data_IF_670415699783
#
_entry.id   IF_670415699783
#
_cell.length_a   1.000
_cell.length_b   1.000
_cell.length_c   1.000
_cell.angle_alpha   90.00
_cell.angle_beta   90.00
_cell.angle_gamma   90.00
#
_symmetry.space_group_name_H-M   'P 1'
#
loop_
_entity.id
_entity.type
_entity.pdbx_description
1 polymer ?
#
# COMPACT_ATOMS: atom_id res chain seq x y z
N UNK A 1 9.22 1.99 -29.25
CA UNK A 1 7.66 1.30 -29.03
C UNK A 1 8.15 0.09 -28.72
N UNK A 2 8.90 -1.28 -28.87
CA UNK A 2 9.22 -2.28 -28.06
C UNK A 2 9.79 -2.02 -26.64
N UNK A 3 10.37 -1.21 -26.30
CA UNK A 3 10.89 -0.64 -25.25
C UNK A 3 10.13 -0.43 -24.09
N UNK A 4 8.80 0.90 -24.28
CA UNK A 4 7.86 1.58 -23.32
C UNK A 4 6.93 0.30 -23.22
N UNK A 5 6.79 -0.83 -24.10
CA UNK A 5 5.91 -1.99 -23.86
C UNK A 5 6.20 -2.90 -23.09
N UNK A 6 7.79 -3.28 -23.00
CA UNK A 6 8.40 -3.68 -22.10
C UNK A 6 8.56 -3.32 -20.58
N UNK A 7 8.62 -2.34 -20.61
CA UNK A 7 8.86 -1.42 -19.53
C UNK A 7 7.23 -1.06 -18.69
N UNK A 8 6.65 -1.07 -19.62
CA UNK A 8 5.03 -0.99 -19.20
C UNK A 8 4.76 -2.87 -18.23
N UNK A 9 5.14 -3.56 -18.91
CA UNK A 9 4.85 -4.86 -17.96
C UNK A 9 5.87 -5.40 -17.26
N UNK A 10 6.95 -4.76 -17.07
CA UNK A 10 7.11 -4.50 -15.76
C UNK A 10 6.69 -4.34 -14.63
N UNK A 11 6.03 -3.21 -14.76
CA UNK A 11 5.14 -2.27 -13.75
C UNK A 11 3.50 -3.32 -13.43
N UNK A 12 3.24 -3.72 -14.52
CA UNK A 12 2.31 -5.20 -14.11
C UNK A 12 2.77 -5.85 -13.24
N UNK A 13 3.81 -6.87 -13.68
CA UNK A 13 4.27 -7.74 -13.08
C UNK A 13 4.57 -7.53 -11.65
N UNK A 14 5.35 -6.60 -11.41
CA UNK A 14 5.79 -5.97 -10.19
C UNK A 14 4.40 -5.64 -9.38
N UNK A 15 3.68 -5.19 -9.53
CA UNK A 15 2.17 -4.90 -9.45
C UNK A 15 1.58 -5.90 -8.69
N UNK A 16 1.34 -6.77 -9.65
CA UNK A 16 0.84 -8.46 -9.31
C UNK A 16 1.66 -9.20 -7.94
N UNK A 17 3.08 -9.18 -8.31
CA UNK A 17 3.93 -9.90 -7.42
C UNK A 17 3.66 -9.24 -6.05
N UNK A 18 3.43 -8.05 -5.41
CA UNK A 18 3.02 -7.40 -4.44
C UNK A 18 1.90 -7.55 -4.10
N UNK A 19 0.72 -7.08 -4.84
CA UNK A 19 -0.21 -6.67 -3.87
C UNK A 19 -1.08 -8.43 -4.05
N UNK A 20 -0.63 -9.31 -4.39
CA UNK A 20 -1.51 -10.85 -4.04
C UNK A 20 -0.75 -10.82 -2.75
N UNK A 21 0.21 -10.48 -1.87
CA UNK A 21 0.58 -10.75 -0.45
C UNK A 21 -0.42 -9.61 0.34
N UNK A 22 -0.86 -8.92 -0.41
CA UNK A 22 -2.32 -7.64 0.75
C UNK A 22 -3.36 -7.96 0.35
N UNK A 23 -3.42 -9.61 -0.08
CA UNK A 23 -5.31 -9.46 -0.59
C UNK A 23 -5.93 -9.34 -1.50
N UNK A 24 -5.48 -8.51 -2.19
CA UNK A 24 -5.86 -7.66 -3.01
C UNK A 24 -5.94 -8.92 -4.30
N UNK A 25 -7.27 -8.52 -5.06
CA UNK A 25 -7.50 -9.17 -6.56
C UNK A 25 -7.55 -8.38 -7.81
N UNK A 26 -7.05 -9.09 -8.29
CA UNK A 26 -7.04 -8.38 -9.79
C UNK A 26 -7.79 -8.41 -10.53
N UNK A 27 -8.49 -7.35 -11.32
CA UNK A 27 -9.19 -7.95 -12.46
C UNK A 27 -8.45 -8.75 -13.61
N UNK A 28 -9.21 -9.49 -14.33
CA UNK A 28 -8.84 -10.07 -15.57
C UNK A 28 -8.52 -8.97 -16.69
N UNK A 29 -9.11 -8.24 -17.37
CA UNK A 29 -9.62 -7.52 -18.10
C UNK A 29 -8.71 -6.21 -17.42
N UNK A 30 -7.77 -5.78 -18.78
CA UNK A 30 -6.27 -4.84 -18.57
C UNK A 30 -6.33 -3.87 -19.62
N UNK A 31 -5.70 -2.65 -19.26
CA UNK A 31 -5.53 -2.19 -20.84
C UNK A 31 -6.42 -1.79 -20.99
N UNK A 32 -7.90 -1.13 -21.15
CA UNK A 32 -9.12 -0.88 -21.46
C UNK A 32 -9.21 0.31 -21.58
N UNK A 33 -9.87 0.72 -22.52
CA UNK A 33 -10.37 2.27 -22.40
C UNK A 33 -11.92 2.54 -22.25
N UNK A 34 -12.16 3.29 -21.40
CA UNK A 34 -14.12 3.74 -21.50
C UNK A 34 -14.43 5.05 -22.01
N UNK A 35 -15.34 5.15 -22.48
CA UNK A 35 -15.79 6.45 -22.75
C UNK A 35 -15.82 7.69 -21.82
N UNK A 36 -15.26 8.78 -22.22
CA UNK A 36 -15.73 10.12 -20.89
C UNK A 36 -17.22 10.84 -21.21
N UNK A 37 -17.85 10.46 -19.95
CA UNK A 37 -19.00 10.85 -19.50
C UNK A 37 -19.25 12.67 -19.32
N UNK A 38 -18.18 13.19 -18.68
CA UNK A 38 -18.09 14.80 -18.65
C UNK A 38 -17.41 15.32 -19.82
N UNK A 39 -18.44 16.42 -20.58
CA UNK A 39 -17.67 17.17 -21.12
C UNK A 39 -17.06 18.25 -21.06
N UNK A 40 -16.72 18.41 -19.13
CA UNK A 40 -15.75 19.82 -19.22
C UNK A 40 -14.72 19.00 -18.62
N UNK A 41 -14.19 17.75 -19.05
CA UNK A 41 -12.69 17.22 -19.19
C UNK A 41 -12.45 17.16 -20.50
N UNK A 42 -11.09 18.47 -20.32
CA UNK A 42 -10.32 18.41 -21.30
C UNK A 42 -8.96 17.82 -21.37
N UNK A 43 -8.53 17.87 -22.35
CA UNK A 43 -7.16 17.27 -22.80
C UNK A 43 -5.76 18.48 -22.29
N UNK A 44 -4.61 18.00 -21.57
CA UNK A 44 -3.79 19.38 -21.29
C UNK A 44 -2.90 19.84 -22.79
N UNK A 45 -2.61 20.91 -22.13
CA UNK A 45 -1.62 21.21 -23.53
C UNK A 45 -1.93 22.46 -23.90
N UNK A 46 -1.34 23.42 -25.47
CA UNK A 46 -2.13 24.47 -26.06
C UNK A 46 -2.92 25.09 -26.15
N UNK A 47 -4.19 23.94 -26.69
CA UNK A 47 -5.26 23.77 -27.12
C UNK A 47 -6.10 22.40 -26.49
N UNK A 48 -6.91 23.13 -25.79
CA UNK A 48 -7.57 22.33 -24.95
C UNK A 48 -8.67 21.29 -25.93
N UNK A 49 -8.76 20.10 -25.91
CA UNK A 49 -9.86 19.25 -26.24
C UNK A 49 -10.78 18.74 -25.63
N UNK A 50 -12.55 18.17 -25.98
CA UNK A 50 -12.55 17.24 -24.94
C UNK A 50 -12.26 16.13 -24.90
N UNK A 51 -12.10 15.31 -23.78
CA UNK A 51 -11.60 13.87 -23.75
C UNK A 51 -12.42 13.21 -24.06
N UNK A 52 -11.79 12.44 -25.37
CA UNK A 52 -13.33 11.08 -25.88
C UNK A 52 -13.43 9.82 -24.86
N UNK A 53 -12.04 9.62 -24.31
CA UNK A 53 -11.85 8.25 -23.57
C UNK A 53 -10.65 8.81 -22.16
N UNK A 54 -11.10 7.94 -21.51
CA UNK A 54 -10.02 7.27 -20.16
C UNK A 54 -9.65 5.72 -19.98
N UNK A 55 -8.06 6.03 -20.22
CA UNK A 55 -7.41 5.00 -20.04
C UNK A 55 -6.98 4.37 -18.76
N UNK A 56 -7.09 2.68 -18.71
CA UNK A 56 -7.22 2.17 -17.24
C UNK A 56 -6.06 0.92 -17.62
N UNK A 57 -5.04 1.14 -16.63
CA UNK A 57 -4.10 -0.26 -17.44
C UNK A 57 -4.89 -1.34 -16.19
N UNK A 58 -4.61 -0.94 -14.92
CA UNK A 58 -5.50 -2.16 -14.08
C UNK A 58 -5.99 -2.06 -13.13
N UNK A 59 -7.20 -2.70 -12.71
CA UNK A 59 -7.70 -2.48 -11.58
C UNK A 59 -7.50 -3.73 -10.49
N UNK A 60 -7.10 -3.31 -9.35
CA UNK A 60 -7.29 -3.76 -8.65
C UNK A 60 -8.52 -3.90 -7.64
N UNK A 61 -8.74 -4.91 -6.65
CA UNK A 61 -10.48 -4.22 -5.46
C UNK A 61 -9.77 -5.13 -4.41
N UNK A 62 -10.34 -4.84 -3.59
CA UNK A 62 -10.25 -5.12 -1.96
C UNK A 62 -11.82 -4.62 -1.21
N UNK A 63 -12.05 -5.81 -0.33
CA UNK A 63 -13.45 -5.26 0.38
C UNK A 63 -12.75 -4.29 1.45
N UNK A 64 -13.47 -3.55 1.84
CA UNK A 64 -12.55 -2.57 3.18
C UNK A 64 -13.61 -2.59 4.54
N UNK A 65 -12.56 -2.86 4.95
CA UNK A 65 -12.74 -3.35 6.69
C UNK A 65 -13.95 -2.56 7.92
N UNK A 66 -13.61 -0.99 6.98
CA UNK A 66 -14.44 -0.01 7.66
C UNK A 66 -15.80 0.30 7.30
N UNK A 67 -15.42 0.71 5.58
CA UNK A 67 -16.90 1.15 5.50
C UNK A 67 -17.37 -0.26 4.30
N UNK A 68 -16.97 -1.38 4.86
CA UNK A 68 -18.13 -2.68 4.21
C UNK A 68 -18.66 -2.95 3.31
N UNK A 69 -17.75 -2.30 1.66
CA UNK A 69 -18.20 -2.36 0.83
C UNK A 69 -16.64 -2.57 -0.40
N UNK A 70 -16.83 -2.58 -1.47
CA UNK A 70 -15.65 -3.04 -2.30
C UNK A 70 -15.30 -1.91 -2.71
N UNK A 71 -13.65 -1.64 -2.45
CA UNK A 71 -12.97 -0.62 -3.17
C UNK A 71 -12.35 -1.28 -4.37
N UNK A 72 -12.57 -0.32 -5.63
CA UNK A 72 -12.06 -0.54 -6.76
C UNK A 72 -11.08 0.60 -6.97
N UNK A 73 -9.62 0.28 -6.90
CA UNK A 73 -8.53 0.91 -7.39
C UNK A 73 -8.20 1.13 -9.02
N UNK A 74 -8.56 2.27 -9.67
CA UNK A 74 -8.69 2.48 -10.70
C UNK A 74 -6.88 2.99 -11.15
N UNK A 75 -6.25 2.29 -11.41
CA UNK A 75 -5.19 2.06 -11.22
C UNK A 75 -4.06 2.60 -13.15
N UNK A 76 -2.89 3.65 -12.76
CA UNK A 76 -2.47 4.34 -13.76
C UNK A 76 -1.26 3.54 -12.99
N UNK A 77 -0.52 2.99 -13.90
CA UNK A 77 0.98 2.23 -13.88
C UNK A 77 2.07 3.39 -14.91
N UNK A 78 3.01 4.28 -13.98
CA UNK A 78 3.77 5.16 -14.18
C UNK A 78 5.15 4.44 -13.81
N UNK A 79 5.95 3.78 -15.31
CA UNK A 79 7.30 3.93 -15.01
C UNK A 79 8.40 4.91 -15.67
N UNK A 80 8.90 5.16 -14.80
CA UNK A 80 9.91 6.64 -14.92
C UNK A 80 11.75 5.94 -14.70
N UNK A 81 12.37 7.03 -15.16
CA UNK A 81 13.70 6.66 -15.48
C UNK A 81 14.29 8.59 -14.44
N UNK A 82 15.51 8.11 -14.45
CA UNK A 82 16.64 9.42 -13.61
C UNK A 82 16.12 10.80 -13.89
N UNK A 83 15.55 11.27 -14.94
CA UNK A 83 15.27 12.58 -15.34
C UNK A 83 13.77 12.90 -15.18
N UNK A 84 12.81 11.70 -14.98
CA UNK A 84 11.39 11.93 -15.32
C UNK A 84 10.39 12.09 -14.79
N UNK A 85 10.43 11.96 -13.38
CA UNK A 85 9.06 12.45 -12.63
C UNK A 85 9.38 13.53 -12.23
N UNK A 86 8.87 15.36 -12.69
CA UNK A 86 8.70 16.39 -12.04
C UNK A 86 7.42 16.76 -11.51
N UNK A 87 7.38 17.76 -11.02
CA UNK A 87 6.27 18.41 -10.58
C UNK A 87 4.89 18.82 -11.87
N UNK A 88 5.57 18.96 -12.94
CA UNK A 88 4.40 19.09 -14.19
C UNK A 88 4.03 18.06 -14.36
N UNK A 89 4.84 17.25 -14.16
CA UNK A 89 4.70 15.23 -14.90
C UNK A 89 3.47 14.90 -13.80
N UNK A 90 3.89 15.02 -12.29
CA UNK A 90 2.72 14.40 -11.67
C UNK A 90 1.53 14.94 -11.21
N UNK A 91 1.44 15.97 -11.62
CA UNK A 91 0.41 17.15 -11.70
C UNK A 91 -0.80 16.64 -12.44
N UNK A 92 -0.45 16.39 -13.99
CA UNK A 92 -0.94 16.31 -15.11
C UNK A 92 -1.62 14.36 -14.86
N UNK A 93 -0.43 13.83 -14.33
CA UNK A 93 -1.08 12.55 -13.92
C UNK A 93 -2.06 12.20 -13.07
N UNK A 94 -1.90 13.11 -11.86
CA UNK A 94 -2.95 13.05 -10.98
C UNK A 94 -4.34 13.79 -11.33
N UNK A 95 -4.32 14.47 -11.70
CA UNK A 95 -5.47 15.39 -12.68
C UNK A 95 -6.14 14.36 -13.56
N UNK A 96 -5.38 14.02 -14.44
CA UNK A 96 -5.86 13.05 -15.46
C UNK A 96 -6.58 11.85 -14.70
N UNK A 97 -6.00 11.15 -13.87
CA UNK A 97 -6.51 10.36 -12.71
C UNK A 97 -8.09 10.41 -12.13
N UNK A 98 -7.57 11.97 -11.63
CA UNK A 98 -9.03 12.24 -10.79
C UNK A 98 -10.12 12.41 -12.50
N UNK A 99 -9.92 12.71 -13.40
CA UNK A 99 -10.95 12.90 -13.71
C UNK A 99 -11.43 11.29 -14.42
N UNK A 100 -10.53 10.55 -14.65
CA UNK A 100 -10.91 9.22 -15.38
C UNK A 100 -11.88 8.44 -13.91
N UNK A 101 -11.75 8.85 -12.77
CA UNK A 101 -12.26 8.10 -11.81
C UNK A 101 -13.75 8.62 -11.43
N UNK A 102 -13.82 10.25 -11.77
CA UNK A 102 -15.22 10.74 -11.98
C UNK A 102 -15.91 10.06 -12.70
N UNK A 103 -15.42 9.80 -14.28
CA UNK A 103 -16.24 9.44 -15.12
C UNK A 103 -16.18 8.35 -14.67
N UNK A 104 -15.79 7.29 -14.21
CA UNK A 104 -15.61 5.72 -13.77
C UNK A 104 -16.82 5.25 -12.82
N UNK A 105 -17.19 6.43 -11.88
CA UNK A 105 -18.13 6.52 -10.84
C UNK A 105 -19.86 6.20 -11.49
N UNK A 106 -20.04 7.36 -12.56
CA UNK A 106 -20.96 7.50 -13.10
C UNK A 106 -21.12 6.09 -14.41
N UNK A 107 -20.15 5.67 -14.95
CA UNK A 107 -20.32 5.12 -16.48
C UNK A 107 -20.68 3.51 -15.94
N UNK A 108 -22.10 3.29 -17.03
CA UNK A 108 -22.34 2.08 -16.87
C UNK A 108 -21.24 1.01 -17.76
N UNK A 109 -20.47 1.62 -18.75
CA UNK A 109 -19.49 1.05 -19.20
C UNK A 109 -18.51 0.59 -18.81
N UNK A 110 -18.47 1.44 -17.25
CA UNK A 110 -17.06 1.24 -17.12
C UNK A 110 -17.33 -0.46 -15.76
N UNK A 111 -18.58 0.03 -14.94
CA UNK A 111 -19.26 -1.25 -14.80
C UNK A 111 -19.25 -2.58 -15.25
N UNK A 112 -19.50 -2.80 -16.70
CA UNK A 112 -20.15 -3.71 -17.58
C UNK A 112 -18.49 -4.50 -17.88
N UNK A 113 -17.38 -3.48 -18.07
CA UNK A 113 -15.95 -4.32 -18.02
C UNK A 113 -15.56 -4.71 -16.98
N UNK A 114 -15.43 -4.63 -16.02
CA UNK A 114 -15.18 -4.44 -14.82
C UNK A 114 -16.23 -5.39 -13.81
N UNK A 115 -17.22 -5.57 -14.57
CA UNK A 115 -18.21 -6.63 -13.66
C UNK A 115 -18.56 -5.89 -12.17
N UNK A 116 -18.67 -4.80 -12.30
CA UNK A 116 -19.36 -4.43 -10.85
C UNK A 116 -20.74 -4.24 -10.90
N UNK A 117 -21.19 -4.87 -10.28
CA UNK A 117 -22.66 -5.66 -9.81
C UNK A 117 -23.32 -4.36 -9.35
N UNK A 118 -24.26 -3.86 -10.00
CA UNK A 118 -25.57 -2.71 -9.07
C UNK A 118 -25.85 -3.49 -7.63
N UNK A 119 -25.68 -4.65 -7.40
CA UNK A 119 -26.18 -5.25 -5.88
C UNK A 119 -25.41 -4.86 -4.83
N UNK A 120 -23.78 -5.17 -4.76
CA UNK A 120 -22.81 -4.44 -4.14
C UNK A 120 -22.40 -3.14 -4.04
N UNK A 121 -22.82 -2.22 -2.71
CA UNK A 121 -21.93 -1.11 -2.17
C UNK A 121 -20.27 -1.45 -2.70
N UNK A 122 -20.43 -0.42 -3.86
CA UNK A 122 -18.73 -0.43 -4.19
C UNK A 122 -18.05 1.25 -4.21
N UNK A 123 -16.82 1.28 -3.77
CA UNK A 123 -16.31 3.12 -4.25
C UNK A 123 -15.30 3.00 -5.16
N UNK A 124 -14.88 3.51 -6.44
CA UNK A 124 -13.95 3.66 -7.18
C UNK A 124 -13.20 4.95 -6.56
N UNK A 125 -11.86 3.95 -6.65
CA UNK A 125 -10.92 5.31 -6.28
C UNK A 125 -9.41 5.37 -7.17
N UNK A 126 -8.55 6.32 -7.83
CA UNK A 126 -7.39 6.78 -8.31
C UNK A 126 -6.54 5.95 -7.76
N UNK A 127 -5.59 5.14 -8.20
CA UNK A 127 -4.12 5.08 -7.66
C UNK A 127 -3.15 5.12 -8.85
N UNK A 128 -2.08 5.85 -8.36
CA UNK A 128 -1.00 6.24 -9.32
C UNK A 128 0.24 5.32 -8.69
N UNK A 129 0.58 4.44 -9.82
CA UNK A 129 1.45 3.71 -9.11
C UNK A 129 3.02 3.99 -9.76
N UNK A 130 3.95 4.55 -9.04
CA UNK A 130 4.97 4.82 -9.60
C UNK A 130 6.15 4.00 -9.55
N UNK A 131 7.09 3.42 -10.83
CA UNK A 131 8.29 2.66 -10.56
C UNK A 131 9.21 3.24 -10.97
N UNK A 132 10.46 2.94 -10.44
CA UNK A 132 11.68 3.60 -11.26
C UNK A 132 12.52 2.41 -11.43
N UNK A 133 12.39 1.98 -13.12
CA UNK A 133 12.87 0.65 -13.73
C UNK A 133 14.27 0.89 -13.94
N UNK A 134 15.08 1.84 -13.90
CA UNK A 134 16.63 2.28 -14.26
C UNK A 134 17.70 2.43 -13.26
N UNK A 135 16.94 1.79 -12.07
CA UNK A 135 17.76 2.66 -10.70
C UNK A 135 18.61 3.63 -10.52
N UNK A 136 18.54 4.63 -11.29
CA UNK A 136 19.49 5.28 -11.09
C UNK A 136 18.65 6.92 -11.31
N UNK A 137 17.13 6.88 -10.59
CA UNK A 137 16.70 8.11 -10.13
C UNK A 137 16.68 8.25 -8.51
N UNK A 138 18.10 9.24 -8.40
CA UNK A 138 18.36 9.60 -7.38
C UNK A 138 17.53 10.68 -6.45
N UNK A 139 16.20 11.25 -7.10
CA UNK A 139 15.51 12.25 -6.96
C UNK A 139 14.76 11.58 -5.61
N UNK A 140 13.99 12.70 -5.10
CA UNK A 140 13.52 12.37 -3.87
C UNK A 140 12.11 12.37 -4.22
N UNK A 141 11.19 11.84 -5.03
CA UNK A 141 9.86 11.40 -5.52
C UNK A 141 8.89 12.54 -4.47
N UNK A 142 9.21 12.16 -2.94
CA UNK A 142 8.74 12.65 -1.74
C UNK A 142 8.90 14.39 -2.09
N UNK A 143 10.03 14.95 -2.70
CA UNK A 143 10.20 16.30 -2.40
C UNK A 143 9.42 16.73 -3.43
N UNK A 144 9.17 16.33 -4.80
CA UNK A 144 8.05 16.31 -6.08
C UNK A 144 6.83 16.48 -5.38
N UNK A 145 6.54 16.15 -4.55
CA UNK A 145 5.01 15.72 -4.03
C UNK A 145 5.14 16.89 -3.45
N UNK A 146 5.64 17.11 -2.03
CA UNK A 146 5.78 17.89 -1.56
C UNK A 146 6.07 19.77 -2.09
N UNK A 147 6.50 19.80 -2.93
CA UNK A 147 6.46 20.91 -3.88
C UNK A 147 5.95 21.05 -4.76
N UNK A 148 4.72 20.26 -5.07
CA UNK A 148 3.56 20.11 -6.16
C UNK A 148 2.29 20.23 -5.08
N UNK A 149 1.73 21.82 -5.52
CA UNK A 149 0.61 22.22 -4.75
C UNK A 149 -0.63 21.48 -5.07
N UNK A 150 -0.97 19.97 -4.49
CA UNK A 150 -2.21 19.31 -4.69
C UNK A 150 -2.95 19.75 -4.85
N UNK A 151 -3.73 20.75 -3.86
CA UNK A 151 -4.63 21.58 -3.14
C UNK A 151 -5.08 22.26 -4.54
N UNK A 152 -4.24 22.99 -5.79
CA UNK A 152 -4.73 23.35 -6.68
C UNK A 152 -5.21 22.40 -7.89
N UNK A 153 -5.26 21.14 -7.41
CA UNK A 153 -5.85 20.28 -8.93
C UNK A 153 -7.43 20.19 -8.20
N UNK A 154 -7.85 20.30 -9.72
CA UNK A 154 -9.37 19.95 -9.48
C UNK A 154 -10.14 18.85 -9.19
N UNK A 155 -9.92 18.37 -7.98
CA UNK A 155 -10.97 17.20 -8.28
C UNK A 155 -12.31 17.46 -7.45
N UNK A 156 -13.07 16.84 -8.49
CA UNK A 156 -14.57 16.68 -7.47
C UNK A 156 -14.45 15.57 -6.46
N UNK A 157 -16.12 16.38 -5.73
CA UNK A 157 -15.99 15.99 -4.39
C UNK A 157 -16.27 14.62 -4.15
N UNK A 158 -15.62 13.62 -3.39
CA UNK A 158 -16.04 11.93 -3.23
C UNK A 158 -15.08 11.79 -4.27
N UNK A 159 -13.79 11.96 -5.09
CA UNK A 159 -12.99 11.56 -5.75
C UNK A 159 -12.03 11.28 -4.61
N UNK A 160 -11.13 10.08 -4.16
CA UNK A 160 -10.14 10.14 -4.03
C UNK A 160 -8.82 9.19 -4.55
N UNK A 161 -8.29 9.73 -4.62
CA UNK A 161 -6.23 9.47 -5.25
C UNK A 161 -5.33 9.11 -4.50
N UNK A 162 -5.23 8.36 -4.83
CA UNK A 162 -3.88 7.25 -3.36
C UNK A 162 -2.71 7.28 -4.78
N UNK A 163 -1.58 7.62 -4.45
CA UNK A 163 -0.11 7.25 -5.17
C UNK A 163 0.77 6.40 -4.57
N UNK A 164 1.70 5.85 -5.14
CA UNK A 164 2.70 5.25 -4.28
C UNK A 164 4.08 5.49 -5.38
N UNK A 165 5.22 6.04 -4.53
CA UNK A 165 6.26 6.28 -4.91
C UNK A 165 7.53 5.19 -5.15
N UNK A 166 8.37 5.16 -5.86
CA UNK A 166 9.69 4.47 -5.56
C UNK A 166 9.98 3.83 -4.77
N UNK A 167 9.57 4.23 -3.39
CA UNK A 167 10.51 3.86 -2.06
C UNK A 167 9.19 3.48 -1.53
N UNK A 168 7.85 3.79 -1.98
CA UNK A 168 6.11 3.01 -1.47
C UNK A 168 6.56 1.22 -2.23
N UNK A 169 6.47 1.72 -3.58
CA UNK A 169 6.75 0.01 -4.30
C UNK A 169 7.67 -0.87 -3.87
N UNK A 170 9.13 0.30 -3.83
CA UNK A 170 10.60 -0.86 -2.95
C UNK A 170 10.54 -1.44 -1.95
N UNK A 171 9.23 -0.75 -0.40
CA UNK A 171 9.00 -0.86 0.51
C UNK A 171 7.81 -2.36 0.29
N UNK A 172 6.96 -1.65 -0.43
CA UNK A 172 5.78 -3.39 -0.47
C UNK A 172 6.23 -4.54 -1.03
N UNK A 173 7.45 -4.37 -2.32
CA UNK A 173 7.74 -5.50 -2.72
C UNK A 173 8.87 -5.91 -1.51
N UNK A 174 9.78 -5.09 -0.84
CA UNK A 174 10.49 -6.27 0.64
C UNK A 174 9.64 -6.71 1.87
N UNK A 175 8.70 -6.14 1.91
CA UNK A 175 7.24 -6.83 2.72
C UNK A 175 6.90 -8.01 2.45
N UNK A 176 6.59 -8.31 0.95
CA UNK A 176 6.15 -9.45 -0.09
C UNK A 176 6.71 -10.40 0.59
N UNK A 177 8.26 -10.06 -0.32
CA UNK A 177 9.45 -10.81 0.07
C UNK A 177 9.83 -11.18 1.70
N UNK A 178 9.47 -10.61 2.86
CA UNK A 178 9.65 -10.64 4.23
C UNK A 178 8.66 -11.81 4.29
N UNK A 179 7.02 -11.78 4.30
CA UNK A 179 5.85 -12.19 4.08
C UNK A 179 6.75 -13.56 3.88
N UNK A 180 6.63 -13.93 2.43
CA UNK A 180 7.09 -15.16 2.03
C UNK A 180 8.48 -16.10 2.22
N UNK A 181 9.41 -14.86 2.98
CA UNK A 181 10.48 -15.87 3.91
C UNK A 181 10.02 -16.35 5.37
N UNK A 182 9.15 -15.58 6.01
CA UNK A 182 8.43 -16.02 7.08
C UNK A 182 7.54 -17.08 7.46
N UNK A 183 6.99 -17.26 6.11
CA UNK A 183 6.05 -18.68 5.71
C UNK A 183 7.10 -19.45 5.19
N UNK A 184 7.95 -19.64 4.56
CA UNK A 184 8.96 -20.62 4.69
C UNK A 184 9.85 -21.12 5.70
N UNK A 185 9.94 -19.62 6.77
CA UNK A 185 10.65 -20.62 8.07
C UNK A 185 9.35 -20.71 8.67
N UNK A 186 8.29 -20.81 8.27
CA UNK A 186 7.30 -21.16 9.09
C UNK A 186 7.02 -20.46 10.87
N UNK A 187 7.24 -19.11 10.29
CA UNK A 187 6.83 -18.04 11.55
C UNK A 187 5.40 -17.10 11.18
N UNK A 188 5.12 -17.49 10.15
CA UNK A 188 3.93 -17.06 9.53
C UNK A 188 3.00 -18.20 8.72
N UNK A 189 1.63 -18.05 9.02
CA UNK A 189 0.95 -19.50 8.36
C UNK A 189 0.78 -18.81 7.01
N UNK A 190 0.00 -19.63 6.00
CA UNK A 190 -0.38 -19.06 4.56
C UNK A 190 -2.18 -18.10 5.19
N UNK A 191 -2.71 -18.48 6.04
CA UNK A 191 -3.58 -18.19 6.30
C UNK A 191 -3.88 -17.09 7.35
N UNK A 192 -3.65 -15.74 7.01
CA UNK A 192 -3.31 -14.58 7.70
C UNK A 192 -4.52 -13.56 7.38
N UNK A 193 -4.22 -12.67 8.11
CA UNK A 193 -5.34 -11.41 7.69
C UNK A 193 -5.12 -10.03 8.42
N UNK A 194 -5.36 -9.20 7.55
CA UNK A 194 -4.91 -8.15 7.77
C UNK A 194 -5.73 -7.41 9.17
N UNK A 195 -5.61 -6.98 10.12
CA UNK A 195 -5.25 -6.75 11.55
C UNK A 195 -6.22 -5.05 11.59
N UNK A 196 -7.38 -5.12 11.60
CA UNK A 196 -8.37 -3.83 11.87
C UNK A 196 -8.53 -3.59 13.39
N UNK A 197 -8.39 -3.12 14.22
CA UNK A 197 -9.06 -2.37 15.71
C UNK A 197 -10.29 -2.20 15.42
N UNK A 198 -10.96 -2.51 16.44
CA UNK A 198 -12.37 -1.70 16.31
C UNK A 198 -12.03 -0.09 16.69
N UNK A 199 -13.03 0.77 16.04
CA UNK A 199 -12.22 2.19 16.31
C UNK A 199 -13.36 2.81 17.38
N UNK A 200 -13.34 3.95 17.81
CA UNK A 200 -14.30 4.67 18.77
C UNK A 200 -15.90 4.61 18.16
N UNK A 201 -15.27 5.43 16.44
CA UNK A 201 -16.61 5.96 16.08
C UNK A 201 -16.78 5.08 14.88
N UNK A 202 -16.33 3.92 14.83
CA UNK A 202 -15.71 3.47 13.26
C UNK A 202 -15.78 1.87 13.36
N UNK A 203 -16.61 0.64 13.11
CA UNK A 203 -16.09 -0.76 13.27
C UNK A 203 -16.10 -1.26 12.57
N UNK A 204 -15.03 -2.63 12.59
CA UNK A 204 -15.10 -3.33 11.11
C UNK A 204 -16.07 -3.62 10.84
N UNK A 205 -16.34 -4.03 9.93
CA UNK A 205 -17.45 -5.24 9.24
C UNK A 205 -17.10 -6.37 8.78
N UNK A 206 -17.51 -7.45 8.72
CA UNK A 206 -17.26 -8.33 8.38
C UNK A 206 -16.68 -9.24 9.68
N UNK A 207 -15.85 -10.76 9.44
CA UNK A 207 -14.92 -11.25 10.72
C UNK A 207 -13.56 -10.51 10.36
N UNK A 208 -13.10 -11.18 11.31
CA UNK A 208 -11.44 -10.25 11.58
C UNK A 208 -10.58 -11.36 10.97
N UNK A 209 -10.95 -12.30 10.03
CA UNK A 209 -10.57 -13.39 9.11
C UNK A 209 -10.49 -13.11 8.37
N UNK A 210 -10.04 -12.94 6.81
CA UNK A 210 -9.65 -12.87 5.14
C UNK A 210 -9.95 -11.16 5.29
N UNK A 211 -9.71 -10.41 5.69
CA UNK A 211 -9.84 -8.78 5.58
C UNK A 211 -8.21 -8.65 4.35
N UNK A 212 -8.00 -8.18 3.64
CA UNK A 212 -7.13 -7.41 3.10
C UNK A 212 -6.70 -6.21 3.76
N UNK A 213 -5.88 -5.65 3.22
CA UNK A 213 -5.18 -4.68 3.62
C UNK A 213 -5.72 -2.86 2.56
N UNK A 214 -6.61 -2.36 3.56
CA UNK A 214 -6.54 -0.87 2.45
C UNK A 214 -5.45 -0.31 2.27
N UNK A 215 -5.66 0.36 1.02
CA UNK A 215 -4.01 1.45 0.32
C UNK A 215 -3.86 2.24 1.27
N UNK A 216 -4.70 2.53 2.50
CA UNK A 216 -3.98 3.84 3.52
C UNK A 216 -3.10 3.20 4.29
N UNK A 217 -3.60 1.82 4.78
CA UNK A 217 -2.97 0.86 5.46
C UNK A 217 -1.47 0.55 5.16
N UNK A 218 -1.42 0.28 3.89
CA UNK A 218 0.05 0.30 3.37
C UNK A 218 0.68 1.39 3.47
N UNK A 219 0.26 2.65 3.39
CA UNK A 219 0.87 3.70 3.74
C UNK A 219 1.35 4.52 4.85
N UNK A 220 0.66 4.10 5.86
CA UNK A 220 0.22 4.34 7.38
C UNK A 220 1.81 3.89 8.17
N UNK A 221 1.71 4.42 9.11
CA UNK A 221 3.13 4.90 9.72
C UNK A 221 3.35 3.36 10.63
N UNK A 222 2.12 2.07 10.26
CA UNK A 222 2.62 0.46 10.58
C UNK A 222 1.11 0.27 10.46
N UNK A 223 1.08 -1.10 9.74
CA UNK A 223 -0.11 -2.15 9.71
C UNK A 223 0.39 -3.40 10.03
N UNK A 224 -0.82 -4.10 10.93
CA UNK A 224 -0.92 -5.81 11.39
C UNK A 224 -1.43 -6.54 10.80
N UNK A 225 -0.91 -7.82 10.89
CA UNK A 225 -1.51 -8.76 10.48
C UNK A 225 -1.58 -9.80 11.45
N UNK A 226 -2.85 -10.39 11.83
CA UNK A 226 -3.00 -11.02 12.68
C UNK A 226 -3.20 -12.99 12.04
N UNK A 227 -2.46 -13.38 12.42
CA UNK A 227 -2.14 -15.30 12.21
C UNK A 227 -2.63 -16.20 13.31
N UNK A 228 -3.29 -17.17 13.13
CA UNK A 228 -4.20 -18.24 13.85
C UNK A 228 -2.76 -18.92 14.22
N UNK A 229 -2.75 -19.52 15.97
CA UNK A 229 -2.01 -20.46 15.80
C UNK A 229 -2.24 -21.67 14.89
N UNK A 230 -0.85 -22.57 14.64
CA UNK A 230 -0.77 -23.60 13.56
C UNK A 230 0.40 -24.31 14.10
N UNK A 231 -0.02 -25.70 14.42
CA UNK A 231 1.08 -26.74 15.04
C UNK A 231 2.29 -26.63 15.56
N UNK A 232 3.11 -25.75 15.57
CA UNK A 232 4.45 -25.31 16.24
C UNK A 232 4.52 -23.38 16.71
N UNK A 233 3.25 -22.88 15.70
CA UNK A 233 3.39 -21.55 15.32
C UNK A 233 2.08 -21.59 16.65
N UNK A 234 2.48 -20.01 17.39
CA UNK A 234 1.12 -19.60 18.75
C UNK A 234 0.78 -18.57 17.32
N UNK A 235 -0.39 -18.66 17.86
CA UNK A 235 -1.55 -16.93 17.58
C UNK A 235 -0.75 -15.71 18.05
N UNK A 236 -0.73 -15.03 16.58
CA UNK A 236 -0.03 -13.55 17.19
C UNK A 236 -0.38 -12.81 15.73
N UNK A 237 0.71 -11.58 16.14
CA UNK A 237 0.77 -10.03 15.44
C UNK A 237 1.80 -10.30 14.63
N UNK A 238 1.60 -9.98 13.37
CA UNK A 238 3.18 -9.30 12.21
C UNK A 238 2.61 -8.08 11.86
N UNK A 239 3.71 -7.22 12.84
CA UNK A 239 3.12 -5.45 12.08
C UNK A 239 4.49 -5.39 11.79
N UNK A 240 4.48 -4.57 10.60
CA UNK A 240 5.53 -3.69 9.58
C UNK A 240 5.54 -2.09 9.82
N UNK A 241 6.31 -1.63 10.69
CA UNK A 241 6.89 -0.25 10.90
C UNK A 241 7.39 0.38 10.50
N UNK A 242 6.85 1.31 9.50
CA UNK A 242 7.24 2.47 8.82
C UNK A 242 7.94 3.51 9.18
N UNK A 243 8.03 3.76 10.09
CA UNK A 243 8.58 4.99 10.50
C UNK A 243 10.12 4.93 10.73
N UNK A 244 11.02 5.71 11.34
CA UNK A 244 12.82 5.84 11.10
C UNK A 244 13.01 5.32 12.66
N UNK A 245 11.76 5.27 13.69
CA UNK A 245 12.61 5.23 15.13
C UNK A 245 13.82 5.67 15.76
N UNK A 246 13.40 6.99 15.24
CA UNK A 246 14.24 7.86 15.81
C UNK A 246 14.41 8.43 17.24
N UNK A 247 13.11 8.41 17.40
CA UNK A 247 12.76 8.71 19.13
C UNK A 247 12.43 8.09 20.00
N UNK A 248 12.38 7.65 21.58
CA UNK A 248 11.75 6.48 22.21
C UNK A 248 10.46 7.06 22.55
N UNK A 249 9.79 8.40 22.07
CA UNK A 249 8.61 8.80 21.96
C UNK A 249 7.59 8.09 20.57
N UNK A 250 8.21 8.39 19.74
CA UNK A 250 8.11 7.43 18.27
C UNK A 250 7.12 6.26 18.59
N UNK A 251 8.36 5.45 19.50
CA UNK A 251 7.84 3.84 19.85
C UNK A 251 6.90 3.90 21.50
N UNK A 252 6.63 5.08 22.08
CA UNK A 252 5.94 5.16 22.87
C UNK A 252 4.19 5.00 22.54
N UNK A 253 4.28 6.17 21.53
CA UNK A 253 3.06 6.23 20.87
C UNK A 253 2.75 5.17 20.45
N UNK A 254 3.35 4.07 19.73
CA UNK A 254 3.08 2.90 19.28
C UNK A 254 2.71 1.95 19.96
N UNK A 255 3.13 1.69 20.98
CA UNK A 255 3.01 0.96 22.31
C UNK A 255 1.74 0.94 23.08
N UNK A 256 1.77 2.87 23.11
CA UNK A 256 0.16 2.81 23.40
C UNK A 256 -1.29 2.83 22.82
N UNK A 257 -0.49 2.93 21.14
CA UNK A 257 -1.71 2.09 20.02
C UNK A 257 -1.91 0.41 20.21
N UNK A 258 -1.04 -0.31 20.68
CA UNK A 258 -1.09 -1.84 20.97
C UNK A 258 -1.69 -2.04 22.14
N UNK A 259 -1.78 -1.04 23.21
CA UNK A 259 -2.31 -1.02 24.55
C UNK A 259 -3.93 -0.82 24.06
N UNK A 260 -4.09 0.34 23.36
CA UNK A 260 -5.48 0.52 23.46
C UNK A 260 -6.31 -0.63 22.74
N UNK A 261 -5.51 -1.42 21.39
CA UNK A 261 -6.10 -2.23 20.76
C UNK A 261 -5.95 -3.55 21.93
N UNK A 262 -5.84 -3.48 22.91
CA UNK A 262 -5.79 -5.15 23.90
C UNK A 262 -5.06 -5.68 23.06
N UNK A 263 -3.56 -5.40 22.70
CA UNK A 263 -2.76 -6.35 21.54
C UNK A 263 -1.67 -6.98 22.84
N UNK A 264 -1.64 -5.77 23.89
CA UNK A 264 -0.38 -6.43 24.62
C UNK A 264 -1.08 -7.45 25.63
N UNK A 265 -1.49 -8.54 25.21
CA UNK A 265 -1.65 -9.92 26.07
C UNK A 265 -0.50 -10.67 26.21
N UNK A 266 -0.19 -11.82 27.08
CA UNK A 266 0.57 -12.96 27.20
C UNK A 266 0.44 -13.85 26.22
N UNK A 267 -0.61 -14.14 25.53
CA UNK A 267 -1.21 -15.38 24.63
C UNK A 267 -0.58 -15.38 23.99
N UNK A 268 -0.02 -13.92 22.88
CA UNK A 268 -0.16 -13.51 21.41
C UNK A 268 1.08 -13.00 21.30
N UNK A 269 1.97 -13.68 20.41
CA UNK A 269 3.38 -13.48 19.87
C UNK A 269 3.62 -11.89 18.63
N UNK A 270 3.81 -11.19 19.67
CA UNK A 270 3.90 -9.97 18.36
C UNK A 270 5.51 -9.48 18.16
N UNK A 271 5.55 -9.46 16.84
CA UNK A 271 6.61 -9.71 16.01
C UNK A 271 6.43 -8.25 15.02
N UNK A 272 7.37 -6.89 15.59
CA UNK A 272 7.52 -5.92 14.87
C UNK A 272 9.00 -5.83 13.62
N UNK A 273 8.79 -5.75 12.63
CA UNK A 273 9.15 -5.66 11.30
C UNK A 273 9.22 -4.06 10.69
N UNK A 274 10.53 -3.60 11.12
CA UNK A 274 11.02 -2.48 10.53
C UNK A 274 11.38 -2.50 8.97
N UNK A 275 10.26 -1.34 8.33
CA UNK A 275 10.64 -1.78 7.05
C UNK A 275 10.49 0.01 6.28
N UNK A 276 10.80 0.62 6.96
CA UNK A 276 11.62 2.51 6.56
C UNK A 276 12.69 2.37 6.00
N UNK A 277 12.98 2.87 4.74
CA UNK A 277 14.38 2.97 3.74
C UNK A 277 15.32 3.28 4.28
N UNK A 278 15.42 4.51 5.30
CA UNK A 278 16.15 4.33 6.31
C UNK A 278 16.32 4.17 8.09
N UNK A 279 16.11 3.23 8.53
CA UNK A 279 15.73 3.13 10.05
C UNK A 279 17.05 3.81 10.46
N UNK A 280 16.55 4.67 11.36
CA UNK A 280 17.76 4.76 12.42
C UNK A 280 18.41 3.86 13.29
N UNK A 281 19.72 4.50 13.03
CA UNK A 281 20.88 3.16 13.53
C UNK A 281 20.90 2.77 15.20
N UNK A 282 20.47 3.61 16.05
CA UNK A 282 20.01 3.15 17.61
C UNK A 282 18.28 2.67 17.22
N UNK A 283 17.33 2.40 16.47
CA UNK A 283 16.41 2.18 16.62
C UNK A 283 16.10 1.00 17.85
N UNK A 284 16.74 0.28 18.33
CA UNK A 284 16.70 -0.80 19.55
C UNK A 284 16.81 -0.07 20.20
N UNK A 285 17.88 0.49 20.48
CA UNK A 285 18.26 1.72 21.60
C UNK A 285 16.99 2.24 22.17
N UNK A 286 16.23 2.78 21.46
CA UNK A 286 15.14 4.05 21.56
C UNK A 286 13.81 2.93 22.09
N UNK A 287 13.41 2.09 20.90
CA UNK A 287 12.54 1.14 21.55
C UNK A 287 12.94 0.79 22.94
N UNK A 288 14.26 0.09 23.09
CA UNK A 288 14.41 -0.33 24.54
C UNK A 288 13.97 0.50 25.76
N UNK A 289 14.21 2.09 25.41
CA UNK A 289 14.36 3.54 26.03
C UNK A 289 12.21 3.47 26.41
N UNK A 290 11.74 3.25 25.28
CA UNK A 290 10.30 3.40 25.23
C UNK A 290 9.85 2.60 26.34
N UNK A 291 9.80 0.84 25.96
CA UNK A 291 9.48 0.23 26.80
C UNK A 291 9.75 0.39 28.37
N UNK A 292 11.24 0.56 28.92
CA UNK A 292 11.42 0.72 30.42
C UNK A 292 10.73 2.43 30.59
N UNK A 293 10.37 3.55 29.76
CA UNK A 293 9.23 4.62 29.88
C UNK A 293 7.52 4.07 30.03
N UNK A 294 7.34 3.43 29.29
CA UNK A 294 5.70 2.69 29.19
C UNK A 294 5.76 1.98 30.62
N UNK A 295 6.72 0.88 31.16
CA UNK A 295 6.39 -0.18 32.01
C UNK A 295 6.41 0.98 33.26
N UNK A 296 7.50 1.77 33.15
CA UNK A 296 7.24 2.94 34.51
C UNK A 296 6.49 3.43 34.58
N UNK A 297 5.31 4.09 33.32
CA UNK A 297 3.88 4.34 33.33
C UNK A 297 3.11 3.51 34.41
N UNK A 298 3.26 2.47 33.83
CA UNK A 298 2.15 0.91 34.58
C UNK A 298 2.52 1.03 35.44
N UNK A 299 3.76 1.42 36.30
CA UNK A 299 3.77 1.24 37.63
C UNK A 299 4.83 0.01 37.88
N UNK A 300 5.76 -0.78 36.95
CA UNK A 300 6.47 -1.76 37.06
C UNK A 300 5.51 -3.11 36.80
N UNK A 301 4.41 -3.18 36.75
CA UNK A 301 3.74 -4.54 36.75
C UNK A 301 4.84 -5.97 36.23
N UNK A 302 4.87 -6.63 37.09
CA UNK A 302 5.78 -7.40 35.96
C UNK A 302 5.43 -8.25 34.87
N UNK A 303 4.07 -8.82 34.96
CA UNK A 303 3.52 -9.21 33.57
C UNK A 303 3.82 -9.06 32.85
N UNK A 304 2.89 -7.69 32.64
CA UNK A 304 3.22 -6.16 31.71
C UNK A 304 4.86 -5.96 31.22
N UNK A 305 5.71 -5.90 31.93
CA UNK A 305 7.01 -5.75 31.57
C UNK A 305 7.43 -7.33 30.87
N UNK A 306 7.06 -8.81 31.05
CA UNK A 306 7.14 -9.69 30.57
C UNK A 306 6.54 -9.86 28.78
N UNK A 307 5.39 -9.45 29.00
CA UNK A 307 5.08 -9.03 27.41
C UNK A 307 5.66 -7.70 26.69
N UNK A 308 5.75 -6.96 27.06
CA UNK A 308 6.95 -6.10 26.58
C UNK A 308 8.17 -5.90 26.15
N UNK A 309 8.85 -6.65 26.55
CA UNK A 309 10.24 -7.79 26.59
C UNK A 309 10.30 -8.63 25.18
N UNK A 310 9.42 -9.40 25.43
CA UNK A 310 8.57 -10.57 24.59
C UNK A 310 8.58 -9.53 22.98
N UNK A 311 8.17 -8.57 22.88
CA UNK A 311 7.95 -8.03 21.58
C UNK A 311 9.49 -8.62 20.81
N UNK A 312 9.27 -9.14 19.48
CA UNK A 312 10.30 -9.49 18.76
C UNK A 312 10.55 -8.62 17.67
N UNK A 313 11.58 -7.04 18.03
CA UNK A 313 11.36 -6.11 17.03
C UNK A 313 12.96 -6.18 16.46
N UNK A 314 12.70 -6.82 13.94
CA UNK A 314 14.07 -6.91 13.77
C UNK A 314 13.74 -5.97 12.68
N UNK A 315 14.82 -5.25 11.81
CA UNK A 315 14.53 -4.70 10.55
C UNK A 315 14.40 -5.61 9.50
N UNK A 316 13.42 -5.56 8.36
CA UNK A 316 13.63 -5.99 7.23
C UNK A 316 15.02 -5.99 6.54
N UNK A 317 15.62 -6.94 5.88
CA UNK A 317 16.58 -6.63 4.57
C UNK A 317 15.70 -6.18 3.40
N UNK A 318 16.24 -5.01 2.75
CA UNK A 318 15.95 -4.34 1.77
C UNK A 318 15.87 -5.26 0.27
N UNK A 319 15.11 -5.97 -0.34
CA UNK A 319 14.87 -6.71 -1.70
C UNK A 319 15.30 -5.54 -2.57
N UNK A 320 15.81 -5.41 -3.36
CA UNK A 320 16.34 -5.09 -4.62
C UNK A 320 15.08 -5.56 -6.00
N UNK A 321 14.41 -5.07 -6.55
CA UNK A 321 13.71 -5.83 -7.62
C UNK A 321 15.62 -5.49 -8.75
N UNK A 322 15.30 -6.66 -9.31
CA UNK A 322 16.06 -7.15 -10.76
C UNK A 322 15.70 -6.84 -12.37
N UNK A 323 14.06 -6.88 -12.05
CA UNK A 323 13.66 -6.53 -13.17
C UNK A 323 13.61 -5.28 -14.24
N UNK A 324 14.36 -5.93 -15.54
CA UNK A 324 14.77 -4.75 -16.67
C UNK A 324 14.23 -4.93 -17.81
N UNK A 325 14.40 -3.97 -18.54
CA UNK A 325 12.83 -3.71 -19.60
C UNK A 325 14.00 -5.18 -21.04
N UNK A 326 14.96 -5.17 -21.14
CA UNK A 326 16.11 -6.05 -21.86
C UNK A 326 15.47 -7.50 -21.59
N UNK A 327 15.68 -8.05 -19.98
CA UNK A 327 14.95 -9.50 -19.24
C UNK A 327 13.95 -9.57 -20.05
N UNK A 328 12.63 -9.04 -20.28
CA UNK A 328 11.04 -9.14 -20.10
C UNK A 328 11.34 -9.32 -21.45
N UNK A 329 11.94 -8.75 -22.86
CA UNK A 329 11.78 -9.11 -24.06
C UNK A 329 12.16 -10.02 -24.59
N UNK A 330 13.28 -11.19 -23.83
CA UNK A 330 13.36 -12.36 -23.88
C UNK A 330 11.60 -13.12 -23.66
N UNK A 331 10.83 -13.22 -24.83
CA UNK A 331 10.01 -13.95 -24.60
C UNK A 331 10.30 -15.80 -25.09
N UNK A 332 9.91 -16.73 -24.54
CA UNK A 332 10.22 -17.81 -25.50
C UNK A 332 9.37 -17.95 -26.78
N UNK A 333 9.77 -18.80 -27.82
CA UNK A 333 9.20 -18.77 -28.80
C UNK A 333 7.75 -19.21 -28.41
N UNK A 334 6.63 -18.97 -28.96
CA UNK A 334 5.13 -20.01 -28.48
C UNK A 334 5.42 -21.34 -29.73
#
# INVERSE_FOLDING_TARGET
MAETVNIGEIANRLSEDIFKFFLWKTHPRRDENFKCNNPEHLTGGNKPKQKDTHPADVIFYYEDPYLGRRVYLHTDLKSYGKDSIGTVKLRAAIESLAMSVECAKGSAQWRQIYSATTEDQFDIRGLLFVHNHDKGYEGNFQKAVEATDLSSIPIAPHIYIHFLGPADVSRLFTIANDIIRLQYEKLLPDNYSFYYPDLVMWRRQGDVWGQAATIEALTAPYFMIKYPAREKIQSGYLIYYNRRGETPEEFEYFLDSLSRYQMLVHEEFIRVRIVHVDPHPNFLSNFKAATEKYARAWGFDPKRIEVLEAIDVKPVTAVATTYSAPYIGWRAPK
#
